data_IF_433379283653
#
_entry.id   IF_433379283653
#
_cell.length_a   1.000
_cell.length_b   1.000
_cell.length_c   1.000
_cell.angle_alpha   90.00
_cell.angle_beta   90.00
_cell.angle_gamma   90.00
#
_symmetry.space_group_name_H-M   'P 1'
#
loop_
_entity.id
_entity.type
_entity.pdbx_description
1 polymer ?
#
# COMPACT_ATOMS: atom_id res chain seq x y z
N UNK A 1 10.98 -27.13 -7.24
CA UNK A 1 9.47 -27.05 -7.42
C UNK A 1 10.04 -25.44 -8.22
N UNK A 2 9.27 -24.99 -9.26
CA UNK A 2 8.87 -24.19 -10.10
C UNK A 2 8.15 -23.24 -9.10
N UNK A 3 8.36 -22.05 -9.26
CA UNK A 3 6.77 -20.73 -8.71
C UNK A 3 6.66 -20.33 -9.01
N UNK A 4 4.91 -20.60 -8.79
CA UNK A 4 3.64 -20.44 -9.35
C UNK A 4 3.64 -19.37 -10.20
N UNK A 5 3.14 -19.35 -11.19
CA UNK A 5 2.83 -17.98 -12.11
C UNK A 5 2.05 -16.97 -11.24
N UNK A 6 1.70 -16.09 -11.53
CA UNK A 6 1.48 -14.66 -11.33
C UNK A 6 -0.36 -15.28 -11.41
N UNK A 7 -0.80 -15.83 -12.47
CA UNK A 7 -2.33 -16.29 -12.68
C UNK A 7 -2.43 -17.24 -11.60
N UNK A 8 -1.91 -18.16 -11.70
CA UNK A 8 -1.62 -19.69 -11.23
C UNK A 8 -2.22 -19.41 -9.65
N UNK A 9 -1.16 -18.37 -8.66
CA UNK A 9 -1.48 -17.44 -7.22
C UNK A 9 -2.38 -17.13 -7.17
N UNK A 10 -2.88 -15.91 -8.23
CA UNK A 10 -4.47 -14.91 -7.92
C UNK A 10 -5.91 -16.65 -8.09
N UNK A 11 -5.19 -17.14 -8.52
CA UNK A 11 -6.53 -18.88 -9.06
C UNK A 11 -6.44 -19.64 -7.19
N UNK A 12 -5.59 -19.96 -6.50
CA UNK A 12 -5.25 -20.35 -5.41
C UNK A 12 -5.58 -20.08 -4.11
N UNK A 13 -4.96 -18.31 -4.68
CA UNK A 13 -4.92 -17.10 -2.95
C UNK A 13 -6.50 -16.44 -2.88
N UNK A 14 -6.74 -16.43 -4.47
CA UNK A 14 -8.34 -15.36 -4.32
C UNK A 14 -9.49 -15.81 -5.01
N UNK A 15 -8.75 -17.16 -5.92
CA UNK A 15 -10.26 -17.51 -6.52
C UNK A 15 -10.03 -16.97 -7.65
N UNK A 16 -10.11 -15.75 -8.09
CA UNK A 16 -10.00 -15.07 -9.22
C UNK A 16 -9.50 -13.41 -9.57
N UNK A 17 -9.46 -13.06 -10.28
CA UNK A 17 -9.13 -11.89 -10.41
C UNK A 17 -9.64 -10.40 -10.07
N UNK A 18 -11.04 -10.73 -10.66
CA UNK A 18 -12.51 -10.31 -10.12
C UNK A 18 -12.40 -9.69 -8.49
N UNK A 19 -12.34 -11.47 -7.94
CA UNK A 19 -12.06 -11.18 -6.63
C UNK A 19 -11.12 -10.32 -5.78
N UNK A 20 -10.01 -10.78 -5.90
CA UNK A 20 -8.46 -10.14 -6.13
C UNK A 20 -9.02 -8.48 -5.67
N UNK A 21 -9.37 -7.98 -7.35
CA UNK A 21 -9.73 -6.51 -7.10
C UNK A 21 -10.66 -6.09 -6.26
N UNK A 22 -11.79 -6.72 -5.85
CA UNK A 22 -12.91 -6.35 -4.92
C UNK A 22 -12.19 -6.59 -3.63
N UNK A 23 -11.13 -6.99 -2.82
CA UNK A 23 -10.48 -6.97 -1.88
C UNK A 23 -9.93 -5.67 -2.19
N UNK A 24 -9.09 -5.65 -3.16
CA UNK A 24 -8.23 -3.95 -3.53
C UNK A 24 -9.05 -2.62 -3.47
N UNK A 25 -10.17 -2.72 -4.01
CA UNK A 25 -11.09 -1.49 -3.77
C UNK A 25 -11.42 -1.45 -2.21
N UNK A 26 -11.67 -2.16 -1.36
CA UNK A 26 -11.93 -1.68 -0.43
C UNK A 26 -10.96 -1.06 0.78
N UNK A 27 -9.54 -1.77 0.37
CA UNK A 27 -8.41 -1.66 0.72
C UNK A 27 -7.75 -0.06 0.75
N UNK A 28 -7.28 -0.04 -0.94
CA UNK A 28 -6.92 1.14 -1.32
C UNK A 28 -7.01 2.08 -1.46
N UNK A 29 -6.57 3.29 -1.39
CA UNK A 29 -6.98 4.89 -1.30
C UNK A 29 -7.29 5.36 -2.95
N UNK A 30 -8.50 5.87 -3.40
CA UNK A 30 -8.97 6.14 -4.98
C UNK A 30 -8.16 7.40 -4.86
N UNK A 31 -7.91 7.68 -6.61
CA UNK A 31 -8.09 9.44 -6.49
C UNK A 31 -8.62 9.90 -6.55
N UNK A 32 -9.16 11.26 -5.73
CA UNK A 32 -10.05 12.35 -5.32
C UNK A 32 -11.22 12.60 -6.66
N UNK A 33 -10.80 12.35 -8.09
CA UNK A 33 -11.67 12.45 -9.21
C UNK A 33 -11.94 11.20 -9.69
N UNK A 34 -11.76 10.54 -8.75
CA UNK A 34 -12.19 8.65 -9.48
C UNK A 34 -13.10 8.32 -9.10
N UNK A 35 -14.53 7.81 -9.51
CA UNK A 35 -15.27 7.19 -9.32
C UNK A 35 -15.27 5.72 -8.74
N UNK A 36 -16.06 4.94 -7.90
CA UNK A 36 -15.86 3.69 -7.51
C UNK A 36 -15.68 2.87 -9.01
N UNK A 37 -16.74 2.76 -9.94
CA UNK A 37 -16.90 1.93 -10.97
C UNK A 37 -15.16 1.91 -11.65
N UNK A 38 -15.04 3.46 -11.80
CA UNK A 38 -13.70 3.71 -12.60
C UNK A 38 -12.47 3.56 -11.47
N UNK A 39 -12.97 3.66 -10.37
CA UNK A 39 -11.51 2.65 -10.07
C UNK A 39 -11.67 1.34 -9.62
N UNK A 40 -12.32 0.20 -9.62
CA UNK A 40 -12.81 -0.89 -10.25
C UNK A 40 -12.22 -1.09 -11.65
N UNK A 41 -12.96 -0.51 -12.53
CA UNK A 41 -12.29 -0.77 -14.04
C UNK A 41 -10.65 -0.67 -14.27
N UNK A 42 -9.99 0.48 -13.40
CA UNK A 42 -8.96 0.88 -13.36
C UNK A 42 -8.20 -0.57 -12.34
N UNK A 43 -8.33 -0.87 -12.01
CA UNK A 43 -7.66 -1.88 -11.16
C UNK A 43 -7.81 -3.52 -12.05
N UNK A 44 -8.69 -3.62 -12.74
CA UNK A 44 -9.26 -4.94 -13.74
C UNK A 44 -8.50 -4.40 -14.67
N UNK A 45 -7.86 -3.20 -15.27
CA UNK A 45 -6.24 -3.43 -16.32
C UNK A 45 -5.25 -3.47 -15.98
N UNK A 46 -5.00 -3.74 -14.81
CA UNK A 46 -3.76 -3.85 -13.85
C UNK A 46 -3.32 -5.69 -13.99
N UNK A 47 -2.11 -5.51 -14.49
CA UNK A 47 -1.32 -6.99 -14.56
C UNK A 47 -1.91 -7.97 -12.85
N UNK A 48 -2.46 -9.39 -12.79
CA UNK A 48 -1.79 -10.01 -12.11
C UNK A 48 -0.82 -9.99 -11.05
N UNK A 49 0.49 -9.83 -11.57
CA UNK A 49 1.78 -9.45 -10.99
C UNK A 49 1.76 -8.70 -9.74
N UNK A 50 1.29 -7.14 -10.40
CA UNK A 50 0.69 -6.10 -9.91
C UNK A 50 0.15 -5.98 -8.72
N UNK A 51 -1.07 -6.80 -9.55
CA UNK A 51 -2.08 -6.63 -8.20
C UNK A 51 -2.09 -7.72 -6.82
N UNK A 52 -1.28 -8.65 -7.02
CA UNK A 52 -0.72 -9.26 -5.90
C UNK A 52 0.24 -8.92 -5.42
N UNK A 53 1.33 -8.04 -5.86
CA UNK A 53 2.11 -6.79 -5.32
C UNK A 53 1.50 -5.85 -4.71
N UNK A 54 0.29 -5.54 -4.54
CA UNK A 54 -0.43 -4.22 -4.06
C UNK A 54 -1.23 -4.86 -3.34
N UNK A 55 -1.64 -6.23 -3.26
CA UNK A 55 -2.11 -6.93 -1.58
C UNK A 55 -1.00 -7.18 -0.93
N UNK A 56 0.02 -7.74 -1.20
CA UNK A 56 1.31 -8.01 -0.23
C UNK A 56 1.89 -6.62 0.48
N UNK A 57 1.46 -5.44 -0.54
CA UNK A 57 1.91 -3.65 0.54
C UNK A 57 0.90 -3.70 1.27
N UNK A 58 -0.50 -3.48 0.68
CA UNK A 58 -1.24 -3.41 1.80
C UNK A 58 -1.29 -4.56 2.94
N UNK A 59 -1.20 -5.67 3.17
CA UNK A 59 -1.44 -6.83 4.06
C UNK A 59 -0.19 -6.77 5.06
N UNK A 60 1.17 -5.91 4.22
CA UNK A 60 2.60 -5.63 5.25
C UNK A 60 2.11 -4.22 5.91
N UNK A 61 1.37 -3.65 5.35
CA UNK A 61 0.93 -1.96 6.02
C UNK A 61 0.15 -2.62 7.12
N UNK A 62 -0.77 -3.23 6.93
CA UNK A 62 -1.99 -3.82 8.23
C UNK A 62 -1.05 -4.57 9.31
N UNK A 63 -0.72 -5.28 8.58
CA UNK A 63 0.43 -6.04 9.56
C UNK A 63 1.65 -5.61 10.21
N UNK A 64 2.01 -4.50 9.87
CA UNK A 64 3.50 -4.28 10.59
C UNK A 64 3.25 -2.93 11.30
N UNK A 65 2.10 -1.87 11.01
CA UNK A 65 1.54 -0.94 11.27
C UNK A 65 0.08 -0.71 11.91
N UNK A 66 -0.51 -1.51 11.05
CA UNK A 66 -2.22 -1.10 11.21
C UNK A 66 -2.76 0.03 10.87
N UNK A 67 -2.26 1.42 11.22
CA UNK A 67 -2.09 2.30 10.79
C UNK A 67 -1.60 3.11 9.79
N UNK A 68 -1.73 4.44 9.37
CA UNK A 68 -1.42 5.44 8.52
C UNK A 68 -0.27 6.70 9.42
N UNK A 69 -1.12 6.81 10.82
CA UNK A 69 -0.56 7.95 11.45
C UNK A 69 0.78 7.14 12.18
N UNK A 70 0.83 5.64 12.49
CA UNK A 70 1.66 4.71 13.27
C UNK A 70 3.49 5.04 11.71
N UNK A 71 2.66 4.17 10.66
CA UNK A 71 3.51 4.18 9.77
C UNK A 71 4.27 5.84 9.94
N UNK A 72 3.59 6.88 10.03
CA UNK A 72 4.09 8.48 9.63
C UNK A 72 5.11 9.04 10.65
N UNK A 73 4.52 8.27 12.15
CA UNK A 73 5.72 8.30 13.26
C UNK A 73 6.67 7.76 13.45
N UNK A 74 6.82 6.47 12.91
CA UNK A 74 7.66 5.90 12.04
C UNK A 74 8.94 6.31 11.24
N UNK A 75 8.43 6.56 10.14
CA UNK A 75 9.58 7.56 9.22
C UNK A 75 9.72 9.00 9.90
N UNK A 76 9.44 9.52 10.66
CA UNK A 76 9.85 11.25 11.43
C UNK A 76 10.77 10.30 12.36
N UNK A 77 10.50 9.58 12.95
CA UNK A 77 11.79 8.99 14.15
C UNK A 77 13.01 8.42 13.23
N UNK A 78 13.25 7.98 12.47
CA UNK A 78 14.39 7.79 11.23
C UNK A 78 15.15 9.01 10.62
N UNK A 79 13.61 9.84 10.47
CA UNK A 79 14.19 10.89 9.34
C UNK A 79 14.90 12.41 10.10
N UNK A 80 13.91 12.27 11.37
CA UNK A 80 14.32 13.79 12.20
C UNK A 80 13.74 13.78 13.60
N UNK A 81 14.22 13.33 14.08
CA UNK A 81 14.02 12.95 15.70
C UNK A 81 13.49 14.25 15.82
N UNK A 82 14.32 15.01 16.31
CA UNK A 82 14.21 16.33 16.40
C UNK A 82 12.82 16.82 16.10
N UNK A 83 12.20 16.89 14.79
CA UNK A 83 11.07 17.50 14.27
C UNK A 83 9.56 16.46 14.71
N UNK A 84 9.86 15.42 15.83
CA UNK A 84 9.06 14.74 15.78
C UNK A 84 7.38 15.07 16.06
N UNK A 85 7.54 16.50 16.94
CA UNK A 85 6.58 17.45 16.87
C UNK A 85 6.16 18.59 15.52
N UNK A 86 6.82 18.28 14.64
CA UNK A 86 6.50 19.05 13.61
C UNK A 86 5.52 18.99 12.89
N UNK A 87 4.25 19.48 13.00
CA UNK A 87 2.78 19.24 12.50
C UNK A 87 2.57 19.59 11.41
N UNK A 88 3.03 20.57 10.54
CA UNK A 88 2.87 20.64 9.68
C UNK A 88 3.45 19.45 8.70
N UNK A 89 4.51 19.04 8.87
CA UNK A 89 5.18 18.01 8.43
C UNK A 89 4.31 16.64 8.49
N UNK A 90 3.98 16.16 9.64
CA UNK A 90 2.97 15.59 10.07
C UNK A 90 1.81 15.57 8.61
N UNK A 91 1.19 16.40 8.92
CA UNK A 91 0.53 16.59 7.86
C UNK A 91 0.26 16.36 6.43
N UNK A 92 1.84 16.23 5.93
CA UNK A 92 2.24 16.51 4.58
C UNK A 92 2.52 15.01 4.48
N UNK A 93 2.77 14.29 5.61
CA UNK A 93 3.33 12.86 5.18
C UNK A 93 1.60 11.94 5.20
N UNK A 94 0.88 12.74 5.77
CA UNK A 94 -0.26 12.01 5.88
C UNK A 94 -1.35 12.00 4.74
N UNK A 95 -1.05 13.09 3.70
CA UNK A 95 -1.52 13.47 2.87
C UNK A 95 -0.85 12.05 1.53
N UNK A 96 0.32 11.70 1.83
CA UNK A 96 1.29 10.48 0.95
C UNK A 96 0.49 9.37 0.67
N UNK A 97 0.26 8.37 -0.01
CA UNK A 97 -0.23 7.50 -0.38
C UNK A 97 0.60 5.89 0.47
N UNK A 98 -0.33 5.23 1.51
CA UNK A 98 0.02 3.89 1.80
C UNK A 98 1.57 3.57 1.37
N UNK A 99 1.74 3.33 -0.51
CA UNK A 99 2.59 2.67 -0.46
C UNK A 99 3.88 3.93 -0.68
N UNK A 100 3.73 5.09 -1.18
CA UNK A 100 4.74 5.93 -0.79
C UNK A 100 5.64 6.28 0.10
N UNK A 101 4.17 5.86 1.61
CA UNK A 101 4.92 6.08 2.93
C UNK A 101 5.88 4.53 3.45
N UNK A 102 5.36 3.35 2.61
CA UNK A 102 6.12 2.28 2.80
C UNK A 102 7.68 2.20 2.33
N UNK A 103 7.47 3.18 0.86
CA UNK A 103 8.96 2.95 0.60
C UNK A 103 10.02 4.35 0.88
N UNK A 104 9.22 5.32 1.30
CA UNK A 104 10.12 5.94 2.29
C UNK A 104 10.39 5.67 3.56
N UNK A 105 9.67 4.99 4.12
CA UNK A 105 10.38 4.36 5.60
C UNK A 105 11.21 3.07 5.59
N UNK A 106 11.17 2.31 4.65
CA UNK A 106 12.32 1.51 4.15
C UNK A 106 13.26 2.02 3.44
N UNK A 107 13.23 3.03 3.01
CA UNK A 107 14.72 3.54 2.36
C UNK A 107 15.28 4.46 3.47
N UNK A 108 14.50 4.59 4.71
CA UNK A 108 15.16 5.54 6.01
C UNK A 108 15.83 4.58 6.92
N UNK A 109 14.58 3.25 6.95
CA UNK A 109 15.37 2.22 7.83
C UNK A 109 16.49 1.61 7.32
N UNK A 110 17.22 1.99 5.83
CA UNK A 110 18.47 1.31 5.63
C UNK A 110 19.54 1.97 5.67
N UNK A 111 19.24 3.09 5.69
CA UNK A 111 20.19 4.47 6.05
C UNK A 111 20.23 4.88 7.70
N UNK A 112 18.96 4.47 8.40
CA UNK A 112 19.58 4.64 9.99
C UNK A 112 20.48 3.55 10.47
#
# INVERSE_FOLDING_TARGET
MSKPSPLQRVKSEYGSKENLVDQLVSKLERFDDEGADEFKVRLMRVSNKKLLRLMSVQQRFESEFGDKGTLVERIISYKNPKQANDQPFKEKLLSYRVTRLLDLHDSLKRKA
#
